data_IF_874697689108
#
_entry.id   IF_874697689108
#
_cell.length_a   1.000
_cell.length_b   1.000
_cell.length_c   1.000
_cell.angle_alpha   90.00
_cell.angle_beta   90.00
_cell.angle_gamma   90.00
#
_symmetry.space_group_name_H-M   'P 1'
#
loop_
_entity.id
_entity.type
_entity.pdbx_description
1 polymer ?
#
# COMPACT_ATOMS: atom_id res chain seq x y z
N UNK A 1 -1.06 12.10 -1.55
CA UNK A 1 -1.03 10.42 -1.23
C UNK A 1 -0.70 9.96 0.08
N UNK A 2 0.28 10.25 0.92
CA UNK A 2 0.27 10.39 2.22
C UNK A 2 -0.93 10.99 3.02
N UNK A 3 -1.20 12.34 3.04
CA UNK A 3 -1.94 12.12 3.73
C UNK A 3 -3.75 11.42 3.47
N UNK A 4 -3.48 11.16 2.95
CA UNK A 4 -5.19 10.40 2.39
C UNK A 4 -4.88 8.76 2.89
N UNK A 5 -4.09 7.97 2.70
CA UNK A 5 -3.56 6.78 3.37
C UNK A 5 -3.59 6.62 5.07
N UNK A 6 -3.03 8.14 5.02
CA UNK A 6 -3.40 8.40 6.89
C UNK A 6 -4.46 8.50 7.42
N UNK A 7 -5.73 8.82 6.79
CA UNK A 7 -7.07 8.68 7.26
C UNK A 7 -8.38 7.62 6.78
N UNK A 8 -7.57 6.95 5.61
CA UNK A 8 -8.09 5.71 5.01
C UNK A 8 -8.26 4.66 5.98
N UNK A 9 -9.14 4.20 6.05
CA UNK A 9 -9.70 2.62 6.54
C UNK A 9 -8.81 1.39 5.91
N UNK A 10 -9.13 1.70 4.92
CA UNK A 10 -8.87 0.75 3.36
C UNK A 10 -8.23 1.12 2.50
N UNK A 11 -7.21 0.62 1.85
CA UNK A 11 -6.45 1.22 0.65
C UNK A 11 -5.87 -0.19 -0.07
N UNK A 12 -6.09 -0.05 -1.59
CA UNK A 12 -5.34 -0.85 -2.24
C UNK A 12 -4.75 -0.10 -3.52
N UNK A 13 -3.24 -0.47 -3.23
CA UNK A 13 -2.07 -0.04 -3.56
C UNK A 13 -1.62 -0.43 -5.10
N UNK A 14 -1.35 -0.17 -6.06
CA UNK A 14 -0.70 -0.63 -7.64
C UNK A 14 0.00 0.08 -7.90
N UNK A 15 1.39 -0.27 -8.40
CA UNK A 15 2.32 0.49 -8.96
C UNK A 15 3.47 0.67 -7.88
N UNK A 16 4.51 1.06 -8.71
CA UNK A 16 5.89 1.15 -8.27
C UNK A 16 5.42 2.80 -6.80
N UNK A 17 5.44 3.54 -7.54
CA UNK A 17 5.06 4.58 -6.73
C UNK A 17 4.20 4.26 -5.38
N UNK A 18 2.94 3.88 -5.52
CA UNK A 18 2.13 3.65 -4.77
C UNK A 18 2.51 2.87 -3.35
N UNK A 19 2.89 2.08 -3.95
CA UNK A 19 3.85 0.77 -2.72
C UNK A 19 4.84 1.47 -2.07
N UNK A 20 6.01 2.19 -2.51
CA UNK A 20 7.13 3.01 -2.14
C UNK A 20 6.60 3.62 -1.05
N UNK A 21 5.94 4.54 -1.50
CA UNK A 21 5.14 5.27 -0.21
C UNK A 21 4.50 4.52 0.99
N UNK A 22 3.81 3.57 0.37
CA UNK A 22 3.00 2.99 1.84
C UNK A 22 3.86 1.91 2.47
N UNK A 23 5.16 1.65 1.87
CA UNK A 23 5.90 1.34 2.67
C UNK A 23 7.21 1.85 3.71
N UNK A 24 7.32 3.14 2.88
CA UNK A 24 7.80 3.97 3.25
C UNK A 24 6.78 5.24 4.77
N UNK A 25 5.57 4.52 4.74
CA UNK A 25 4.81 5.04 5.60
C UNK A 25 4.66 3.75 7.24
N UNK A 26 5.36 2.25 6.69
CA UNK A 26 5.31 1.68 7.47
C UNK A 26 3.57 0.84 7.37
N UNK A 27 3.15 1.15 6.12
CA UNK A 27 1.11 0.94 5.98
C UNK A 27 1.46 -0.99 5.73
N UNK A 28 2.07 -1.41 4.86
CA UNK A 28 2.44 -2.04 4.17
C UNK A 28 3.73 -3.16 4.10
N UNK A 29 4.08 -4.33 4.93
CA UNK A 29 5.13 -5.02 4.67
C UNK A 29 5.51 -5.24 3.21
N UNK A 30 6.89 -5.29 3.08
CA UNK A 30 7.48 -5.70 1.63
C UNK A 30 6.86 -7.39 1.29
N UNK A 31 7.01 -7.93 2.56
CA UNK A 31 6.60 -9.34 2.07
C UNK A 31 5.04 -9.51 1.70
N UNK A 32 4.58 -8.43 1.72
CA UNK A 32 3.04 -8.42 1.77
C UNK A 32 2.50 -7.86 -0.05
N UNK A 33 3.68 -7.55 -0.67
CA UNK A 33 3.56 -7.16 -2.05
C UNK A 33 3.72 -8.79 -3.10
N UNK A 34 2.44 -8.07 -3.70
CA UNK A 34 2.36 -9.42 -4.48
C UNK A 34 2.55 -8.82 -6.09
N UNK A 35 2.85 -9.05 -7.60
CA UNK A 35 3.33 -8.99 -8.98
C UNK A 35 2.04 -9.49 -8.93
N UNK A 36 1.42 -8.89 -9.96
CA UNK A 36 0.68 -9.33 -10.94
C UNK A 36 0.61 -8.39 -12.13
N UNK A 37 1.11 -9.24 -12.90
CA UNK A 37 1.49 -8.71 -14.31
C UNK A 37 2.88 -7.92 -14.65
N UNK A 38 3.73 -8.20 -13.29
CA UNK A 38 5.21 -7.40 -13.17
C UNK A 38 4.82 -6.12 -12.16
N UNK A 39 3.75 -5.88 -12.36
CA UNK A 39 2.99 -4.29 -11.16
C UNK A 39 2.82 -4.94 -10.05
N UNK A 40 3.15 -4.65 -8.73
CA UNK A 40 3.51 -4.84 -7.98
C UNK A 40 2.01 -4.20 -6.82
N UNK A 41 1.86 -4.73 -6.36
CA UNK A 41 0.30 -4.44 -5.65
C UNK A 41 -0.04 -4.90 -4.13
N UNK A 42 -0.45 -4.21 -3.42
CA UNK A 42 -0.85 -4.51 -2.07
C UNK A 42 -2.13 -3.51 -1.57
N UNK A 43 -2.48 -4.12 -0.36
CA UNK A 43 -3.78 -3.57 0.60
C UNK A 43 -3.24 -3.78 1.79
N UNK A 44 -3.98 -2.57 1.76
CA UNK A 44 -4.09 -2.01 4.33
C UNK A 44 -5.18 -2.28 4.39
N UNK A 45 -5.60 -2.88 5.81
CA UNK A 45 -6.24 -2.62 6.16
C UNK A 45 -6.34 -2.06 7.55
N UNK A 46 -7.09 -1.63 8.42
CA UNK A 46 -7.13 -0.77 9.69
C UNK A 46 -8.38 -0.70 10.18
N UNK A 47 -8.44 -2.26 11.41
CA UNK A 47 -9.34 -2.50 12.03
C UNK A 47 -9.77 -1.26 13.18
N UNK A 48 -11.07 -0.40 12.97
CA UNK A 48 -11.18 0.53 14.29
C UNK A 48 -12.42 0.00 15.19
#
# INVERSE_FOLDING_TARGET
MKRFLKDATIANLVGEEAIKCAVGMGLVSEDCILRIDGIPHAQMVRMI
#
